data_IF_310766956773
#
_entry.id   IF_310766956773
#
_cell.length_a   1.000
_cell.length_b   1.000
_cell.length_c   1.000
_cell.angle_alpha   90.00
_cell.angle_beta   90.00
_cell.angle_gamma   90.00
#
_symmetry.space_group_name_H-M   'P 1'
#
loop_
_entity.id
_entity.type
_entity.pdbx_description
1 polymer ?
#
# COMPACT_ATOMS: atom_id res chain seq x y z
N UNK A 1 17.93 -4.97 6.72
CA UNK A 1 16.23 -5.31 6.90
C UNK A 1 16.24 -5.77 8.19
N UNK A 2 16.41 -6.86 8.60
CA UNK A 2 16.06 -6.72 10.39
C UNK A 2 15.65 -5.24 11.22
N UNK A 3 16.73 -3.99 10.76
CA UNK A 3 16.39 -2.90 11.24
C UNK A 3 15.07 -2.36 11.02
N UNK A 4 14.26 -2.40 9.71
CA UNK A 4 13.13 -2.11 9.09
C UNK A 4 11.85 -3.01 9.34
N UNK A 5 12.18 -4.24 9.84
CA UNK A 5 11.12 -5.62 10.24
C UNK A 5 10.97 -4.74 11.96
N UNK A 6 11.77 -4.85 12.42
CA UNK A 6 11.95 -4.43 14.08
C UNK A 6 10.99 -3.10 14.33
N UNK A 7 11.47 -1.91 13.47
CA UNK A 7 10.98 -0.57 13.23
C UNK A 7 9.19 -0.88 13.15
N UNK A 8 8.64 -1.35 12.15
CA UNK A 8 7.58 -1.75 11.90
C UNK A 8 6.61 -3.09 12.42
N UNK A 9 7.27 -4.01 13.28
CA UNK A 9 6.84 -4.84 14.09
C UNK A 9 5.45 -4.44 14.54
N UNK A 10 4.62 -3.27 14.95
CA UNK A 10 3.68 -3.21 15.30
C UNK A 10 2.80 -2.43 14.55
N UNK A 11 2.77 -1.97 13.07
CA UNK A 11 2.07 -1.51 12.29
C UNK A 11 0.57 -2.25 12.32
N UNK A 12 -0.31 -1.73 12.16
CA UNK A 12 -1.30 -1.51 12.65
C UNK A 12 -2.31 -2.55 11.18
N UNK A 13 -1.90 -1.90 9.98
CA UNK A 13 -2.57 -2.34 8.72
C UNK A 13 -1.80 -2.75 7.74
N UNK A 14 -0.15 -3.04 7.92
CA UNK A 14 0.79 -3.33 6.92
C UNK A 14 1.14 -4.74 7.61
N UNK A 15 1.60 -5.72 7.29
CA UNK A 15 2.54 -6.40 7.69
C UNK A 15 3.81 -7.03 6.73
N UNK A 16 5.21 -6.88 7.49
CA UNK A 16 6.36 -6.76 6.69
C UNK A 16 6.97 -8.04 6.86
N UNK A 17 7.66 -8.84 5.98
CA UNK A 17 8.60 -9.99 5.89
C UNK A 17 10.29 -9.90 5.26
N UNK A 18 10.77 -10.85 5.20
CA UNK A 18 11.83 -10.65 4.49
C UNK A 18 11.70 -11.99 3.54
N UNK A 19 12.02 -11.63 2.22
CA UNK A 19 12.44 -12.98 1.58
C UNK A 19 14.08 -12.90 0.82
N UNK A 20 14.43 -13.85 1.76
CA UNK A 20 16.03 -14.20 1.42
C UNK A 20 16.57 -12.60 2.32
N UNK A 21 17.96 -12.41 1.82
CA UNK A 21 18.73 -11.25 2.69
C UNK A 21 18.36 -9.78 2.00
N UNK A 22 17.86 -9.86 0.66
CA UNK A 22 17.52 -8.58 0.01
C UNK A 22 16.38 -8.02 -0.13
N UNK A 23 15.33 -8.67 -0.17
CA UNK A 23 13.82 -8.68 -0.50
C UNK A 23 12.97 -8.63 0.65
N UNK A 24 12.46 -7.25 0.66
CA UNK A 24 11.09 -6.61 2.01
C UNK A 24 9.78 -7.04 1.10
N UNK A 25 8.58 -7.73 1.43
CA UNK A 25 7.60 -8.12 1.19
C UNK A 25 6.94 -7.11 2.12
N UNK A 26 6.15 -6.39 1.53
CA UNK A 26 5.24 -5.16 2.12
C UNK A 26 4.04 -5.91 1.90
N UNK A 27 2.93 -6.55 2.92
CA UNK A 27 0.89 -6.65 2.56
C UNK A 27 0.60 -5.81 3.39
N UNK A 28 -0.11 -5.62 2.56
CA UNK A 28 -1.75 -4.34 2.90
C UNK A 28 -2.30 -5.66 3.46
N UNK A 29 -2.72 -5.67 4.80
CA UNK A 29 -2.87 -6.46 5.90
C UNK A 29 -4.48 -5.81 6.56
N UNK A 30 -5.08 -5.34 5.65
CA UNK A 30 -6.64 -5.45 6.14
C UNK A 30 -7.54 -6.33 5.70
N UNK A 31 -7.83 -7.95 5.28
CA UNK A 31 -8.32 -8.51 4.64
C UNK A 31 -9.82 -8.87 4.81
N UNK A 32 -10.30 -8.26 5.95
CA UNK A 32 -11.54 -8.82 6.52
C UNK A 32 -12.45 -7.32 5.60
N UNK A 33 -11.58 -6.00 5.48
CA UNK A 33 -12.04 -4.89 4.87
C UNK A 33 -11.51 -4.75 3.38
N UNK A 34 -11.18 -5.73 2.76
CA UNK A 34 -11.24 -5.64 1.43
C UNK A 34 -9.63 -4.69 1.19
N UNK A 35 -8.81 -5.16 2.07
CA UNK A 35 -7.36 -4.58 2.07
C UNK A 35 -7.64 -2.88 2.14
N UNK A 36 -8.75 -2.23 1.87
CA UNK A 36 -9.46 -0.83 2.01
C UNK A 36 -7.91 0.35 2.15
N UNK A 37 -7.98 1.17 1.73
CA UNK A 37 -6.77 2.42 2.39
C UNK A 37 -7.91 3.22 3.17
N UNK A 38 -7.80 3.29 4.54
CA UNK A 38 -8.04 4.42 5.46
C UNK A 38 -6.76 5.18 6.01
N UNK A 39 -7.27 6.19 7.09
CA UNK A 39 -6.43 6.92 7.29
C UNK A 39 -4.78 6.53 8.23
N UNK A 40 -5.35 5.56 8.81
CA UNK A 40 -3.91 4.70 9.69
C UNK A 40 -3.59 4.30 8.33
N UNK A 41 -3.86 2.92 6.96
CA UNK A 41 -2.72 2.91 6.33
C UNK A 41 -2.21 3.77 5.41
N UNK A 42 -2.84 5.33 5.30
CA UNK A 42 -1.75 6.15 4.79
C UNK A 42 -0.80 6.69 6.18
N UNK A 43 -0.78 6.68 7.03
CA UNK A 43 0.08 6.83 7.94
C UNK A 43 1.31 5.50 7.99
N UNK A 44 0.48 4.49 8.13
CA UNK A 44 1.70 3.31 7.94
C UNK A 44 2.45 3.43 7.31
N UNK A 45 2.32 3.18 5.62
CA UNK A 45 2.26 3.46 4.08
C UNK A 45 3.52 4.76 4.46
N UNK A 46 3.29 6.01 4.67
CA UNK A 46 3.97 6.98 4.64
C UNK A 46 5.12 6.87 5.58
N UNK A 47 5.07 6.24 6.37
CA UNK A 47 5.88 6.29 7.76
C UNK A 47 7.12 5.21 6.90
N UNK A 48 6.44 3.72 6.13
CA UNK A 48 7.48 2.65 5.63
C UNK A 48 8.13 3.39 4.65
N UNK A 49 7.66 3.99 3.59
CA UNK A 49 7.73 4.60 2.16
C UNK A 49 9.17 5.58 2.58
N UNK A 50 8.45 6.97 3.64
CA UNK A 50 9.80 7.69 3.91
C UNK A 50 11.27 7.23 4.93
N UNK A 51 10.78 6.17 5.17
CA UNK A 51 11.95 5.20 5.77
C UNK A 51 12.63 4.71 4.88
N UNK A 52 12.43 4.05 4.17
CA UNK A 52 13.16 3.30 3.21
C UNK A 52 13.59 4.37 2.42
N UNK A 53 12.97 5.27 1.76
CA UNK A 53 13.90 6.65 1.39
C UNK A 53 14.96 6.90 2.28
N UNK A 54 14.93 7.13 3.41
CA UNK A 54 16.03 7.92 4.21
C UNK A 54 17.07 7.09 4.45
N UNK A 55 16.86 5.61 4.30
CA UNK A 55 17.96 4.58 4.87
C UNK A 55 17.05 2.94 4.77
N UNK A 56 17.56 2.35 3.17
CA UNK A 56 16.34 1.37 2.76
C UNK A 56 17.02 -0.14 3.69
N UNK A 57 18.53 0.02 4.61
CA UNK A 57 18.70 -0.60 5.45
C UNK A 57 19.66 -2.00 4.65
N UNK A 58 20.29 -2.11 3.42
CA UNK A 58 20.21 -3.54 3.14
C UNK A 58 19.08 -4.01 1.61
N UNK A 59 17.84 -3.41 2.10
CA UNK A 59 16.80 -3.79 1.20
C UNK A 59 17.16 -3.47 -0.30
N UNK A 60 16.83 -4.18 -1.05
CA UNK A 60 17.30 -3.94 -2.87
C UNK A 60 16.08 -4.21 -3.69
N UNK A 61 14.92 -4.83 -3.10
CA UNK A 61 13.82 -4.77 -4.26
C UNK A 61 12.74 -5.17 -2.49
N UNK A 62 11.07 -4.01 -3.09
CA UNK A 62 10.03 -4.22 -2.57
C UNK A 62 9.00 -5.16 -3.58
N UNK A 63 8.38 -6.03 -2.79
CA UNK A 63 7.29 -6.82 -3.38
C UNK A 63 6.06 -6.40 -2.27
N UNK A 64 5.17 -5.41 -2.98
CA UNK A 64 4.12 -5.38 -2.69
C UNK A 64 2.78 -6.15 -2.74
N UNK A 65 2.00 -6.51 -1.93
CA UNK A 65 1.12 -7.67 -2.19
C UNK A 65 -0.15 -7.27 -1.24
N UNK A 66 -1.12 -7.82 -1.43
CA UNK A 66 -2.44 -8.10 -0.54
C UNK A 66 -2.48 -8.96 0.66
N UNK A 67 -3.09 -9.08 1.82
CA UNK A 67 -3.45 -10.04 2.41
C UNK A 67 -4.33 -10.69 1.81
N UNK A 68 -4.34 -12.37 1.84
CA UNK A 68 -5.75 -13.26 1.33
C UNK A 68 -5.38 -13.33 -0.29
N UNK A 69 -6.40 -13.88 -0.87
CA UNK A 69 -6.23 -14.58 -1.92
C UNK A 69 -6.97 -14.08 -3.30
N UNK A 70 -8.10 -13.08 -2.36
CA UNK A 70 -9.21 -12.56 -3.78
C UNK A 70 -8.58 -11.09 -4.26
N UNK A 71 -8.36 -10.61 -3.36
CA UNK A 71 -8.07 -8.63 -3.41
C UNK A 71 -7.11 -8.16 -2.72
N UNK A 72 -6.22 -7.89 -3.48
CA UNK A 72 -4.95 -7.00 -3.63
C UNK A 72 -5.68 -5.67 -2.84
N UNK A 73 -6.21 -4.52 -3.21
CA UNK A 73 -6.36 -3.42 -2.71
C UNK A 73 -8.43 -3.16 -3.32
N UNK A 74 -9.07 -2.80 -2.86
CA UNK A 74 -10.58 -2.19 -2.86
C UNK A 74 -10.21 -0.79 -2.98
N UNK A 75 -9.28 -0.25 -2.67
CA UNK A 75 -9.14 1.75 -2.71
C UNK A 75 -9.78 2.25 -2.01
N UNK A 76 -10.13 3.41 -2.07
CA UNK A 76 -10.25 3.82 -0.26
C UNK A 76 -12.24 3.40 0.63
N UNK A 77 -11.62 3.61 1.52
CA UNK A 77 -12.41 3.10 3.02
C UNK A 77 -13.76 3.47 2.65
N UNK A 78 -14.66 3.64 2.36
CA UNK A 78 -15.76 3.94 2.12
C UNK A 78 -16.39 3.90 3.48
N UNK A 79 -16.28 3.41 3.95
CA UNK A 79 -17.13 3.36 5.68
C UNK A 79 -16.38 4.53 6.40
N UNK A 80 -15.44 4.51 6.45
CA UNK A 80 -14.16 5.74 6.99
C UNK A 80 -14.64 6.88 6.53
N UNK A 81 -14.57 7.06 5.33
CA UNK A 81 -14.87 8.43 4.40
C UNK A 81 -16.46 8.85 4.97
N UNK A 82 -17.78 8.10 4.98
CA UNK A 82 -18.73 8.34 4.87
C UNK A 82 -18.96 9.11 6.46
N UNK A 83 -17.94 8.58 7.74
CA UNK A 83 -17.45 9.05 8.79
C UNK A 83 -17.01 10.68 8.65
N UNK A 84 -16.08 10.93 7.76
CA UNK A 84 -15.32 12.22 7.90
C UNK A 84 -16.22 13.78 7.41
N UNK A 85 -16.07 14.83 8.45
CA UNK A 85 -16.26 15.69 8.06
C UNK A 85 -15.39 16.47 6.26
N UNK A 86 -15.30 16.99 5.98
CA UNK A 86 -14.79 17.84 4.88
C UNK A 86 -12.71 17.75 5.23
N UNK A 87 -12.80 18.47 6.45
CA UNK A 87 -12.11 18.66 7.06
C UNK A 87 -10.88 17.89 6.79
N UNK A 88 -11.31 16.60 7.92
CA UNK A 88 -11.00 15.23 7.83
C UNK A 88 -10.60 14.84 6.74
N UNK A 89 -11.23 14.70 5.77
CA UNK A 89 -10.53 14.51 4.24
C UNK A 89 -9.96 14.90 3.18
N UNK A 90 -10.10 16.29 3.50
CA UNK A 90 -9.30 17.08 2.97
C UNK A 90 -7.62 16.79 3.84
N UNK A 91 -7.51 16.33 4.65
CA UNK A 91 -6.16 16.15 5.46
C UNK A 91 -5.78 14.58 4.99
N UNK A 92 -7.08 13.81 4.78
CA UNK A 92 -6.67 12.41 4.72
C UNK A 92 -5.95 12.39 3.05
N UNK A 93 -6.91 12.86 2.50
CA UNK A 93 -6.60 13.63 0.77
C UNK A 93 -4.83 13.57 1.02
N UNK A 94 -4.63 14.94 1.40
CA UNK A 94 -3.15 15.33 1.59
C UNK A 94 -2.58 14.26 2.20
N UNK A 95 -2.52 13.83 2.89
CA UNK A 95 -1.77 12.13 3.57
C UNK A 95 -1.50 11.37 2.06
N UNK A 96 -2.18 10.85 1.30
CA UNK A 96 -2.31 10.04 0.51
C UNK A 96 -1.48 10.50 -0.34
N UNK A 97 -1.67 12.02 -1.21
CA UNK A 97 -0.39 12.75 -1.70
C UNK A 97 0.68 12.60 -1.54
N UNK A 98 1.33 12.67 -0.35
CA UNK A 98 2.56 12.65 0.42
C UNK A 98 2.93 11.35 0.46
N UNK A 99 1.96 10.06 0.87
CA UNK A 99 2.33 9.01 0.86
C UNK A 99 2.75 8.25 -0.41
N UNK A 100 2.10 8.57 -1.50
CA UNK A 100 2.33 7.82 -3.09
C UNK A 100 3.19 9.12 -3.53
N UNK A 101 3.52 10.20 -3.39
CA UNK A 101 5.09 10.66 -3.31
C UNK A 101 6.51 9.64 -2.86
N UNK A 102 6.62 9.96 -1.51
CA UNK A 102 7.13 8.78 -0.71
C UNK A 102 7.14 7.17 -1.33
N UNK A 103 6.16 6.93 -1.72
CA UNK A 103 6.32 5.61 -2.44
C UNK A 103 6.83 5.36 -4.04
N UNK A 104 6.71 6.76 -4.46
CA UNK A 104 7.26 6.98 -5.89
C UNK A 104 8.59 6.91 -6.01
N UNK A 105 9.13 7.91 -5.00
CA UNK A 105 10.63 8.23 -4.65
C UNK A 105 11.43 7.05 -4.19
N UNK A 106 11.34 5.58 -3.78
CA UNK A 106 11.56 4.78 -3.06
C UNK A 106 13.08 4.44 -3.81
N UNK A 107 14.09 4.29 -3.22
CA UNK A 107 15.19 3.99 -3.90
C UNK A 107 15.73 2.77 -4.56
N UNK A 108 14.44 1.88 -4.09
CA UNK A 108 14.67 0.55 -4.45
C UNK A 108 13.94 0.24 -5.17
N UNK A 109 13.60 -0.69 -6.24
CA UNK A 109 12.82 -1.19 -7.02
C UNK A 109 11.09 -1.67 -6.48
N UNK A 110 10.07 -0.87 -6.39
CA UNK A 110 8.52 -1.91 -6.15
C UNK A 110 8.05 -2.66 -7.35
N UNK A 111 7.82 -3.88 -6.86
CA UNK A 111 7.21 -5.28 -7.35
C UNK A 111 5.82 -4.80 -7.40
N UNK A 112 4.71 -4.59 -8.11
CA UNK A 112 3.28 -4.93 -7.14
C UNK A 112 3.15 -6.52 -7.79
N UNK A 113 2.76 -7.28 -6.77
CA UNK A 113 2.44 -8.86 -7.02
C UNK A 113 1.03 -8.98 -6.71
N UNK A 114 0.34 -8.56 -7.56
CA UNK A 114 -1.28 -8.22 -7.75
C UNK A 114 -1.80 -9.26 -7.20
N UNK A 115 -2.16 -10.45 -6.26
CA UNK A 115 -3.02 -11.20 -6.02
C UNK A 115 -4.76 -11.40 -6.23
N UNK A 116 -4.95 -10.42 -6.40
CA UNK A 116 -6.66 -9.95 -6.67
C UNK A 116 -6.84 -8.71 -7.40
N UNK A 117 -8.34 -8.59 -6.91
CA UNK A 117 -8.78 -6.88 -7.31
C UNK A 117 -7.97 -6.57 -6.94
N UNK A 118 -7.66 -5.33 -7.78
CA UNK A 118 -7.05 -3.68 -7.53
C UNK A 118 -7.85 -2.92 -8.53
N UNK A 119 -8.61 -2.12 -7.13
CA UNK A 119 -9.36 -0.89 -7.50
C UNK A 119 -9.20 0.13 -7.03
N UNK A 120 -9.58 1.91 -8.15
CA UNK A 120 -9.35 2.75 -7.54
C UNK A 120 -7.70 3.33 -6.88
N UNK A 121 -7.65 3.44 -5.57
CA UNK A 121 -6.41 3.68 -5.01
C UNK A 121 -5.36 2.60 -4.54
N UNK A 122 -6.05 0.96 -5.35
CA UNK A 122 -5.33 -0.10 -5.12
C UNK A 122 -4.68 -0.32 -6.46
N UNK A 123 -5.66 0.23 -7.95
CA UNK A 123 -4.54 0.42 -8.65
C UNK A 123 -3.95 1.32 -8.95
N UNK A 124 -4.35 2.41 -8.76
CA UNK A 124 -3.29 3.73 -8.74
C UNK A 124 -1.71 3.64 -7.79
N UNK A 125 -1.87 2.74 -7.02
CA UNK A 125 -0.50 2.02 -6.21
C UNK A 125 0.24 0.67 -7.23
N UNK A 126 -0.90 0.05 -7.68
CA UNK A 126 -0.17 -1.37 -8.62
C UNK A 126 0.21 -0.32 -9.91
N UNK A 127 -0.14 0.73 -10.75
CA UNK A 127 0.50 1.90 -11.36
C UNK A 127 1.53 2.44 -11.34
N UNK A 128 1.87 3.07 -10.03
CA UNK A 128 2.74 3.51 -9.40
C UNK A 128 4.24 2.93 -9.38
N UNK A 129 3.93 1.42 -9.09
CA UNK A 129 4.79 0.65 -8.81
C UNK A 129 5.84 0.08 -10.10
N UNK A 130 7.26 0.07 -10.24
CA UNK A 130 7.94 0.06 -11.40
C UNK A 130 7.19 -1.48 -12.02
N UNK A 131 7.11 -2.84 -11.55
CA UNK A 131 6.81 -4.17 -12.50
C UNK A 131 5.49 -3.92 -11.44
N UNK A 132 4.11 -4.65 -12.59
CA UNK A 132 3.25 -5.33 -12.06
C UNK A 132 3.11 -6.62 -12.28
N UNK A 133 2.71 -7.62 -11.58
CA UNK A 133 2.62 -8.84 -11.66
C UNK A 133 1.46 -9.41 -11.07
N UNK A 134 0.66 -9.79 -12.39
CA UNK A 134 -1.15 -10.17 -12.15
C UNK A 134 -0.95 -11.87 -12.06
N UNK A 135 -1.81 -11.97 -10.78
CA UNK A 135 -2.69 -13.15 -10.42
C UNK A 135 -3.53 -13.52 -12.18
N UNK A 136 -3.74 -14.69 -12.62
CA UNK A 136 -4.69 -14.51 -13.70
C UNK A 136 -5.81 -14.10 -13.12
N UNK A 137 -7.13 -14.17 -12.14
CA UNK A 137 -7.95 -13.62 -11.78
C UNK A 137 -8.17 -11.97 -11.42
N UNK A 138 -6.87 -11.82 -11.31
CA UNK A 138 -6.54 -10.20 -11.25
C UNK A 138 -7.92 -9.52 -11.79
N UNK A 139 -8.48 -8.40 -11.42
CA UNK A 139 -9.39 -7.44 -11.91
C UNK A 139 -8.80 -6.01 -11.39
N UNK A 140 -8.88 -5.11 -12.84
CA UNK A 140 -8.37 -4.23 -12.66
C UNK A 140 -9.55 -2.85 -13.17
N UNK A 141 -9.81 -2.18 -12.11
CA UNK A 141 -10.56 -0.87 -12.74
C UNK A 141 -10.52 0.42 -11.75
N UNK A 142 -10.47 1.46 -12.50
CA UNK A 142 -10.96 2.81 -11.62
C UNK A 142 -12.35 2.82 -11.72
N UNK A 143 -13.01 2.82 -10.60
CA UNK A 143 -14.49 3.38 -10.01
C UNK A 143 -14.60 4.53 -9.75
N UNK A 144 -14.22 5.11 -9.38
CA UNK A 144 -14.54 6.74 -8.89
C UNK A 144 -14.90 7.64 -9.64
N UNK A 145 -15.07 7.14 -10.99
CA UNK A 145 -16.21 8.19 -11.60
C UNK A 145 -17.90 7.73 -11.61
N UNK A 146 -17.78 6.70 -10.67
CA UNK A 146 -19.43 5.77 -10.78
C UNK A 146 -20.00 6.19 -9.32
N UNK A 147 -19.12 6.46 -8.55
CA UNK A 147 -19.18 7.30 -7.42
C UNK A 147 -19.77 8.94 -7.07
N UNK A 148 -18.93 9.63 -7.92
CA UNK A 148 -19.15 10.69 -8.44
C UNK A 148 -17.95 11.65 -6.98
#
# INVERSE_FOLDING_TARGET
MDRILKHFADLETLSLSAHGDHVLVVTLDRPAVANALNTQMGYDQRALWSELYRDAGGVRAVVLTGAGEKIFCAGGDLKERNNMTDAEWQAQHALFEQMMRAFMDCPVPIIAAVNGAAFAGGLEMALAADFVYAAPHARFALTEVTLG
#
